data_IF_296871973698
#
_entry.id   IF_296871973698
#
_cell.length_a   1.000
_cell.length_b   1.000
_cell.length_c   1.000
_cell.angle_alpha   90.00
_cell.angle_beta   90.00
_cell.angle_gamma   90.00
#
_symmetry.space_group_name_H-M   'P 1'
#
loop_
_entity.id
_entity.type
_entity.pdbx_description
1 polymer ?
#
# COMPACT_ATOMS: atom_id res chain seq x y z
N UNK A 1 5.02 -7.63 29.17
CA UNK A 1 5.73 -6.53 28.47
C UNK A 1 7.12 -7.41 28.30
N UNK A 2 7.38 -8.23 27.00
CA UNK A 2 8.99 -8.71 26.41
C UNK A 2 8.88 -7.39 25.82
N UNK A 3 10.41 -7.03 26.44
CA UNK A 3 11.27 -6.18 25.94
C UNK A 3 11.17 -5.48 24.07
N UNK A 4 10.29 -4.53 23.78
CA UNK A 4 10.53 -4.21 22.31
C UNK A 4 12.06 -3.92 21.67
N UNK A 5 13.07 -3.93 23.13
CA UNK A 5 14.06 -4.28 22.48
C UNK A 5 15.53 -5.27 22.68
N UNK A 6 14.71 -6.17 23.00
CA UNK A 6 14.98 -8.14 22.62
C UNK A 6 15.04 -8.17 21.23
N UNK A 7 14.72 -7.30 19.70
CA UNK A 7 15.50 -7.47 19.03
C UNK A 7 16.39 -7.41 18.59
N UNK A 8 17.29 -8.80 18.85
CA UNK A 8 18.65 -8.84 18.35
C UNK A 8 19.72 -8.36 17.03
N UNK A 9 19.22 -7.31 16.61
CA UNK A 9 19.40 -7.14 15.28
C UNK A 9 18.98 -7.66 14.21
N UNK A 10 19.48 -7.41 13.01
CA UNK A 10 19.42 -8.36 12.05
C UNK A 10 20.10 -9.42 12.36
N UNK A 11 19.28 -10.82 12.18
CA UNK A 11 20.32 -12.03 12.44
C UNK A 11 21.67 -11.99 11.88
N UNK A 12 22.46 -12.29 13.41
CA UNK A 12 23.82 -12.55 12.71
C UNK A 12 24.01 -13.60 12.24
N UNK A 13 23.54 -13.71 10.88
CA UNK A 13 23.78 -14.95 9.56
C UNK A 13 25.26 -15.40 9.82
N UNK A 14 26.06 -15.59 10.59
CA UNK A 14 27.10 -16.02 11.15
C UNK A 14 27.48 -17.42 10.95
N UNK A 15 26.86 -17.80 9.76
CA UNK A 15 27.57 -19.45 9.55
C UNK A 15 28.18 -19.17 7.69
N UNK A 16 29.47 -18.92 8.00
CA UNK A 16 30.36 -18.81 7.48
C UNK A 16 30.22 -19.49 5.54
N UNK A 17 29.28 -18.74 4.94
CA UNK A 17 29.55 -18.21 3.73
C UNK A 17 28.99 -17.07 3.27
N UNK A 18 30.04 -15.69 2.43
CA UNK A 18 29.82 -14.74 2.38
C UNK A 18 27.97 -14.71 1.09
N UNK A 19 27.32 -13.80 2.34
CA UNK A 19 25.80 -13.87 1.57
C UNK A 19 26.18 -13.70 -0.07
N UNK A 20 25.25 -14.59 -1.14
CA UNK A 20 25.30 -14.20 -2.15
C UNK A 20 24.98 -13.01 -2.52
N UNK A 21 25.89 -12.52 -3.75
CA UNK A 21 25.84 -11.19 -3.88
C UNK A 21 24.51 -11.02 -4.57
N UNK A 22 23.54 -9.60 -4.37
CA UNK A 22 22.44 -9.70 -4.45
C UNK A 22 22.49 -8.49 -5.83
N UNK A 23 22.46 -8.71 -6.93
CA UNK A 23 22.74 -7.65 -7.87
C UNK A 23 21.14 -7.15 -8.05
N UNK A 24 21.10 -5.63 -8.50
CA UNK A 24 20.29 -4.66 -8.60
C UNK A 24 19.70 -4.71 -10.04
N UNK A 25 18.24 -4.61 -9.61
CA UNK A 25 17.30 -4.77 -11.30
C UNK A 25 17.93 -3.80 -11.73
N UNK A 26 17.94 -3.88 -13.25
CA UNK A 26 18.64 -3.32 -15.03
C UNK A 26 17.00 -2.36 -15.07
N UNK A 27 16.47 -1.54 -14.50
CA UNK A 27 15.74 -0.67 -14.63
C UNK A 27 15.86 0.40 -14.00
N UNK A 28 14.96 1.30 -14.83
CA UNK A 28 14.52 3.35 -14.00
C UNK A 28 14.06 3.28 -12.49
N UNK A 29 13.97 4.25 -11.79
CA UNK A 29 13.78 4.66 -10.51
C UNK A 29 11.95 3.85 -10.26
N UNK A 30 10.84 4.23 -11.34
CA UNK A 30 9.58 4.31 -11.27
C UNK A 30 9.21 2.79 -11.04
N UNK A 31 10.15 1.86 -12.28
CA UNK A 31 9.57 0.17 -12.39
C UNK A 31 10.56 -0.17 -10.66
N UNK A 32 11.81 0.07 -10.30
CA UNK A 32 12.01 -0.08 -9.41
C UNK A 32 11.02 -0.06 -7.89
N UNK A 33 10.63 1.42 -7.79
CA UNK A 33 9.28 1.60 -6.86
C UNK A 33 8.31 0.80 -7.30
N UNK A 34 7.76 0.42 -8.26
CA UNK A 34 6.49 -0.52 -8.43
C UNK A 34 7.61 -1.63 -7.79
N UNK A 35 8.17 -2.41 -8.43
CA UNK A 35 8.44 -3.55 -7.97
C UNK A 35 9.04 -4.10 -6.76
N UNK A 36 9.45 -2.48 -5.62
CA UNK A 36 9.80 -2.89 -4.45
C UNK A 36 8.70 -3.29 -3.33
N UNK A 37 7.49 -2.48 -4.08
CA UNK A 37 6.15 -2.36 -3.05
C UNK A 37 5.54 -3.74 -3.65
N UNK A 38 5.37 -4.29 -4.86
CA UNK A 38 4.34 -5.46 -4.95
C UNK A 38 5.39 -6.43 -4.70
N UNK A 39 7.02 -6.45 -4.45
CA UNK A 39 7.49 -7.42 -4.16
C UNK A 39 7.16 -7.73 -2.45
N UNK A 40 7.16 -7.09 -2.02
CA UNK A 40 6.70 -7.00 -0.29
C UNK A 40 5.02 -7.53 -0.52
N UNK A 41 4.22 -6.56 -1.24
CA UNK A 41 2.86 -7.18 -1.53
C UNK A 41 3.11 -8.93 -1.42
N UNK A 42 3.49 -9.08 -2.58
CA UNK A 42 3.65 -10.50 -2.55
C UNK A 42 4.56 -11.60 -1.69
N UNK A 43 5.32 -11.20 -0.84
CA UNK A 43 6.50 -11.78 -0.11
C UNK A 43 7.52 -12.38 -0.90
N UNK A 44 7.76 -11.49 -1.81
CA UNK A 44 9.06 -11.94 -2.15
C UNK A 44 10.18 -11.35 -2.06
N UNK A 45 10.54 -11.69 -0.87
CA UNK A 45 11.79 -10.96 -0.32
C UNK A 45 13.06 -10.76 -0.98
N UNK A 46 13.20 -11.48 -1.74
CA UNK A 46 14.66 -11.46 -2.85
C UNK A 46 14.32 -10.48 -3.90
N UNK A 47 13.06 -10.66 -5.01
CA UNK A 47 12.75 -9.33 -5.54
C UNK A 47 12.83 -8.30 -5.24
N UNK A 48 12.33 -8.13 -3.91
CA UNK A 48 12.17 -6.66 -3.22
C UNK A 48 14.00 -6.45 -2.82
N UNK A 49 14.31 -7.20 -2.57
CA UNK A 49 15.61 -6.18 -2.14
C UNK A 49 16.53 -5.86 -3.28
N UNK A 50 16.53 -6.59 -4.81
CA UNK A 50 16.77 -6.26 -5.37
C UNK A 50 16.36 -5.07 -6.03
N UNK A 51 15.17 -4.96 -6.07
CA UNK A 51 14.55 -3.67 -6.44
C UNK A 51 15.01 -2.40 -5.28
N UNK A 52 15.13 -2.28 -3.85
CA UNK A 52 15.13 -1.77 -3.01
C UNK A 52 16.59 -0.79 -3.61
N UNK A 53 17.52 -1.88 -3.96
CA UNK A 53 19.34 -1.80 -3.98
C UNK A 53 19.19 -0.64 -5.10
N UNK A 54 18.08 -1.11 -6.20
CA UNK A 54 18.20 -0.34 -7.64
C UNK A 54 17.51 1.14 -7.12
N UNK A 55 16.53 1.46 -6.36
CA UNK A 55 15.89 2.45 -5.91
C UNK A 55 16.61 3.51 -4.85
N UNK A 56 17.94 2.63 -4.00
CA UNK A 56 19.28 3.60 -3.69
C UNK A 56 19.86 3.90 -4.43
N UNK A 57 20.61 3.53 -5.89
CA UNK A 57 21.25 3.52 -6.46
C UNK A 57 20.47 4.58 -7.22
N UNK A 58 19.32 5.02 -7.49
CA UNK A 58 18.76 6.05 -8.15
C UNK A 58 18.06 7.04 -6.94
N UNK A 59 17.89 7.07 -5.96
CA UNK A 59 16.88 8.10 -4.90
C UNK A 59 17.86 8.43 -3.67
N UNK A 60 18.90 7.48 -3.17
CA UNK A 60 20.05 7.40 -2.06
C UNK A 60 18.40 7.16 -0.85
N UNK A 61 18.90 7.87 0.50
CA UNK A 61 18.05 8.01 1.35
C UNK A 61 16.50 8.46 1.29
N UNK A 62 15.99 8.61 -0.55
CA UNK A 62 14.87 8.93 -0.33
C UNK A 62 13.88 7.45 -0.45
N UNK A 63 14.20 6.70 -0.78
CA UNK A 63 13.56 5.58 -0.24
C UNK A 63 12.97 4.97 1.05
N UNK A 64 13.66 5.36 1.67
CA UNK A 64 13.15 5.25 3.43
C UNK A 64 11.50 5.43 3.83
N UNK A 65 11.50 7.24 3.14
CA UNK A 65 9.57 7.74 2.99
C UNK A 65 9.05 6.47 2.17
N UNK A 66 9.60 6.09 1.22
CA UNK A 66 8.94 5.30 0.65
C UNK A 66 8.34 3.60 0.94
N UNK A 67 9.21 3.39 1.61
CA UNK A 67 9.69 2.33 2.44
C UNK A 67 8.61 2.30 3.46
N UNK A 68 8.17 3.31 4.21
CA UNK A 68 7.57 4.02 5.48
C UNK A 68 6.01 3.34 5.03
N UNK A 69 5.58 4.40 3.70
CA UNK A 69 4.19 4.31 3.18
C UNK A 69 4.30 2.91 2.81
N UNK A 70 4.80 1.93 2.35
CA UNK A 70 4.62 0.55 1.86
C UNK A 70 3.94 -0.28 3.29
N UNK A 71 4.82 0.38 4.11
CA UNK A 71 4.58 -0.58 5.32
C UNK A 71 3.21 -0.17 6.10
N UNK A 72 2.64 1.17 5.92
CA UNK A 72 1.37 1.49 6.14
C UNK A 72 0.12 1.02 5.43
N UNK A 73 0.50 0.46 4.00
CA UNK A 73 -0.55 0.31 3.38
C UNK A 73 -0.55 -0.96 3.36
N UNK A 74 0.88 -1.59 2.95
CA UNK A 74 0.82 -3.33 2.87
C UNK A 74 0.98 -4.59 4.05
N UNK A 75 1.13 -3.71 5.42
CA UNK A 75 1.42 -4.40 6.50
C UNK A 75 -0.03 -3.96 7.66
N UNK A 76 0.13 -2.61 7.76
CA UNK A 76 -0.69 -2.08 8.15
C UNK A 76 -0.71 -2.86 9.71
N UNK A 77 -2.09 -3.09 10.56
CA UNK A 77 -2.40 -3.53 11.16
C UNK A 77 -2.16 -5.26 12.06
N UNK A 78 -1.55 -5.52 10.39
CA UNK A 78 -1.53 -6.98 10.45
C UNK A 78 0.10 -7.07 11.59
N UNK A 79 0.87 -6.20 11.64
CA UNK A 79 2.27 -6.19 12.26
C UNK A 79 2.34 -4.78 12.88
N UNK A 80 1.78 -4.23 13.60
CA UNK A 80 2.37 -3.08 14.52
C UNK A 80 3.02 -2.48 15.24
N UNK A 81 3.60 -4.00 15.66
CA UNK A 81 5.19 -3.40 16.35
C UNK A 81 6.76 -3.42 15.34
N UNK A 82 6.21 -4.05 14.28
CA UNK A 82 6.83 -3.83 12.95
C UNK A 82 7.04 -2.55 12.32
N UNK A 83 5.34 -1.97 12.46
CA UNK A 83 5.45 -0.47 12.42
C UNK A 83 5.93 0.81 12.74
N UNK A 84 5.98 0.20 14.29
CA UNK A 84 7.07 1.25 15.41
C UNK A 84 8.00 1.06 14.79
N UNK A 85 9.43 -0.05 14.71
CA UNK A 85 10.33 -0.67 14.57
C UNK A 85 11.06 -0.17 13.19
N UNK A 86 9.73 0.29 12.23
CA UNK A 86 10.39 0.68 10.51
C UNK A 86 9.96 1.69 10.94
N UNK A 87 9.14 2.79 11.31
CA UNK A 87 8.99 4.35 11.50
C UNK A 87 10.65 4.91 11.75
N UNK A 88 10.79 3.97 13.12
CA UNK A 88 12.28 4.65 13.95
C UNK A 88 13.33 4.49 12.87
N UNK A 89 13.37 3.41 12.23
CA UNK A 89 14.60 3.32 11.44
C UNK A 89 13.77 4.22 9.70
N UNK A 90 12.94 4.83 9.50
CA UNK A 90 12.98 5.63 8.83
C UNK A 90 13.11 7.68 8.93
N UNK A 91 12.60 7.49 10.47
CA UNK A 91 12.77 8.96 10.84
C UNK A 91 14.41 8.90 11.98
N UNK A 92 14.90 7.80 12.21
CA UNK A 92 16.33 8.52 13.10
C UNK A 92 17.98 8.14 12.06
N UNK A 93 17.84 8.72 11.39
CA UNK A 93 19.31 8.27 10.64
C UNK A 93 20.58 8.64 11.24
N UNK A 94 20.42 8.82 12.83
CA UNK A 94 21.54 8.16 13.56
C UNK A 94 21.29 6.63 14.23
N UNK A 95 20.17 6.27 14.11
CA UNK A 95 20.22 4.88 14.58
C UNK A 95 20.24 4.03 13.89
N UNK A 96 19.70 4.52 12.13
CA UNK A 96 20.07 3.64 10.83
C UNK A 96 21.31 3.09 11.10
N UNK A 97 22.09 4.25 11.19
CA UNK A 97 23.54 4.24 10.90
C UNK A 97 24.66 3.25 11.85
N UNK A 98 23.86 2.98 12.95
CA UNK A 98 24.16 2.24 14.06
C UNK A 98 23.36 0.52 13.41
N UNK A 99 23.11 0.31 12.85
CA UNK A 99 22.80 -0.89 11.99
C UNK A 99 22.84 -1.20 10.89
N UNK A 100 24.44 -0.76 10.38
CA UNK A 100 24.87 -0.52 8.90
C UNK A 100 24.93 0.73 8.19
N UNK A 101 25.08 0.36 6.90
CA UNK A 101 24.69 1.03 5.88
C UNK A 101 23.38 1.52 5.06
N UNK A 102 22.94 2.01 4.36
CA UNK A 102 21.97 2.26 3.92
C UNK A 102 20.93 1.05 3.36
N UNK A 103 22.44 0.43 2.55
CA UNK A 103 21.63 -1.31 1.89
C UNK A 103 21.50 -2.09 2.65
N UNK A 104 22.17 -2.53 3.72
CA UNK A 104 22.10 -2.78 5.08
C UNK A 104 20.28 -2.65 5.43
N UNK A 105 20.45 -1.62 6.04
CA UNK A 105 18.90 -1.79 6.58
C UNK A 105 17.95 -1.79 5.69
N UNK A 106 18.36 -1.46 4.59
CA UNK A 106 17.00 -1.27 3.62
C UNK A 106 16.89 -2.74 2.79
N UNK A 107 17.56 -3.52 2.88
CA UNK A 107 17.48 -4.88 2.45
C UNK A 107 16.71 -5.38 3.93
N UNK A 108 17.14 -5.41 4.77
CA UNK A 108 16.44 -5.87 6.09
C UNK A 108 14.85 -5.74 6.16
N UNK A 109 14.61 -4.50 6.37
CA UNK A 109 13.43 -3.73 6.40
C UNK A 109 12.24 -4.61 4.99
N UNK A 110 13.11 -4.86 3.85
CA UNK A 110 11.91 -5.33 3.01
C UNK A 110 11.79 -6.66 3.15
N UNK A 111 13.00 -7.65 3.52
CA UNK A 111 12.51 -8.66 4.27
C UNK A 111 12.06 -8.58 5.02
N UNK A 112 11.72 -8.12 6.15
CA UNK A 112 11.20 -7.89 7.30
C UNK A 112 9.72 -7.65 6.82
N UNK A 113 9.21 -6.97 6.15
CA UNK A 113 8.11 -6.53 5.66
C UNK A 113 7.61 -7.58 4.58
N UNK A 114 8.35 -8.31 3.62
CA UNK A 114 7.89 -9.42 2.54
C UNK A 114 7.20 -10.94 3.47
N UNK A 115 8.28 -11.23 4.67
CA UNK A 115 7.38 -12.13 5.56
C UNK A 115 6.40 -11.61 6.54
N UNK A 116 6.32 -10.49 6.63
CA UNK A 116 4.63 -9.82 7.53
C UNK A 116 3.45 -10.43 7.02
N UNK A 117 2.83 -10.43 7.98
CA UNK A 117 1.23 -10.41 6.94
C UNK A 117 0.77 -9.53 6.60
N UNK A 118 0.46 -9.57 5.78
CA UNK A 118 -0.66 -8.36 4.73
C UNK A 118 -1.59 -8.02 5.23
N UNK A 119 -1.87 -6.40 5.56
CA UNK A 119 -3.07 -5.91 5.61
C UNK A 119 -3.33 -4.39 5.28
N UNK A 120 -4.10 -4.24 4.33
CA UNK A 120 -4.97 -3.39 4.00
C UNK A 120 -5.83 -2.42 4.22
N UNK A 121 -6.54 -2.63 4.93
CA UNK A 121 -7.65 -1.63 5.48
C UNK A 121 -7.26 -0.26 5.67
N UNK A 122 -6.30 -0.17 5.80
CA UNK A 122 -5.54 1.60 5.79
C UNK A 122 -5.82 2.15 3.93
N UNK A 123 -5.42 1.26 3.06
CA UNK A 123 -5.72 1.73 2.01
C UNK A 123 -7.35 1.94 1.57
N UNK A 124 -7.71 1.07 2.00
CA UNK A 124 -9.31 0.60 1.66
C UNK A 124 -9.83 1.89 1.99
N UNK A 125 -9.61 1.96 3.22
CA UNK A 125 -10.44 2.71 4.53
C UNK A 125 -10.15 4.35 4.29
N UNK A 126 -8.79 5.05 3.62
CA UNK A 126 -8.67 6.39 3.29
C UNK A 126 -9.17 6.32 1.57
N UNK A 127 -8.98 5.76 1.12
CA UNK A 127 -9.90 5.64 -0.20
C UNK A 127 -11.33 5.44 -0.51
N UNK A 128 -11.67 5.05 0.26
CA UNK A 128 -12.85 5.67 0.88
C UNK A 128 -13.50 6.38 1.41
N UNK A 129 -12.80 7.22 2.46
CA UNK A 129 -13.12 8.86 3.10
C UNK A 129 -12.69 9.64 1.94
N UNK A 130 -11.80 9.62 1.12
CA UNK A 130 -11.97 10.26 0.14
C UNK A 130 -12.91 10.45 -0.92
N UNK A 131 -13.22 9.49 -1.66
CA UNK A 131 -13.73 8.99 -3.04
C UNK A 131 -15.31 8.58 -2.81
N UNK A 132 -15.63 7.98 -1.78
CA UNK A 132 -16.70 7.25 -1.77
C UNK A 132 -17.96 8.50 -1.83
N UNK A 133 -18.91 8.38 -3.13
CA UNK A 133 -20.22 9.25 -2.86
C UNK A 133 -20.97 9.05 -1.89
N UNK A 134 -21.39 8.12 -1.11
CA UNK A 134 -22.33 8.05 -0.09
C UNK A 134 -21.63 8.07 1.50
N UNK A 135 -20.29 8.42 1.56
CA UNK A 135 -20.03 9.12 2.74
C UNK A 135 -19.39 10.55 2.40
N UNK A 136 -20.18 11.53 1.18
CA UNK A 136 -20.35 12.58 1.40
C UNK A 136 -20.57 13.10 2.73
N UNK A 137 -21.58 12.85 3.04
CA UNK A 137 -22.38 13.56 4.38
C UNK A 137 -21.84 13.18 5.63
N UNK A 138 -20.49 12.37 5.44
CA UNK A 138 -19.62 12.25 6.81
C UNK A 138 -18.68 13.27 6.50
N UNK A 139 -17.76 13.76 5.58
CA UNK A 139 -16.82 14.54 4.80
C UNK A 139 -17.71 15.88 5.37
N UNK A 140 -18.72 16.26 4.83
CA UNK A 140 -19.42 17.45 5.38
C UNK A 140 -20.17 17.66 6.97
N UNK A 141 -19.95 16.34 7.17
CA UNK A 141 -21.12 16.75 8.95
C UNK A 141 -19.81 16.66 9.77
N UNK A 142 -17.95 16.11 9.50
CA UNK A 142 -16.88 15.96 10.47
C UNK A 142 -16.39 17.54 9.80
N UNK A 143 -16.53 18.25 8.55
CA UNK A 143 -15.66 19.07 8.00
C UNK A 143 -16.72 20.15 8.80
N UNK A 144 -17.64 20.41 9.11
CA UNK A 144 -18.40 21.87 10.09
C UNK A 144 -18.13 21.78 11.55
N UNK A 145 -17.37 20.46 12.09
CA UNK A 145 -17.00 20.31 13.29
C UNK A 145 -15.65 21.16 13.27
N UNK A 146 -15.78 21.72 14.85
CA UNK A 146 -14.30 22.46 15.47
C UNK A 146 -13.57 21.11 15.72
N UNK A 147 -12.17 21.02 15.69
CA UNK A 147 -10.74 20.36 16.08
C UNK A 147 -11.23 19.33 16.74
N UNK A 148 -11.36 19.98 18.32
CA UNK A 148 -11.78 18.77 19.10
C UNK A 148 -12.99 18.10 18.95
N UNK A 149 -14.03 18.45 18.61
CA UNK A 149 -15.24 17.67 17.92
C UNK A 149 -14.51 16.65 16.71
N UNK A 150 -13.86 16.70 16.35
CA UNK A 150 -13.38 15.92 14.81
C UNK A 150 -12.72 14.71 16.04
N UNK A 151 -11.69 15.03 16.83
CA UNK A 151 -11.05 14.68 18.09
C UNK A 151 -11.49 13.23 18.65
N UNK A 152 -12.82 13.90 19.33
CA UNK A 152 -14.04 13.09 19.87
C UNK A 152 -14.33 12.26 19.01
N UNK A 153 -15.17 12.35 17.65
CA UNK A 153 -15.71 11.90 17.27
C UNK A 153 -14.74 10.50 16.06
N UNK A 154 -13.48 10.88 16.29
CA UNK A 154 -12.32 9.75 15.49
C UNK A 154 -12.08 8.80 16.94
N UNK A 155 -12.10 9.61 18.06
CA UNK A 155 -11.83 8.12 18.93
C UNK A 155 -13.12 7.62 19.94
N UNK A 156 -14.01 7.59 19.26
CA UNK A 156 -15.91 7.47 19.86
C UNK A 156 -16.10 5.89 19.08
N UNK A 157 -15.24 4.99 20.10
CA UNK A 157 -15.43 3.66 19.55
C UNK A 157 -17.05 3.31 19.08
N UNK A 158 -17.93 3.51 19.50
CA UNK A 158 -19.31 3.54 18.86
C UNK A 158 -20.29 4.06 17.76
N UNK A 159 -19.57 4.93 17.29
CA UNK A 159 -19.34 5.76 16.15
C UNK A 159 -19.02 5.04 14.95
N UNK A 160 -19.96 4.59 13.46
CA UNK A 160 -19.50 4.22 12.27
C UNK A 160 -17.80 4.49 12.43
N UNK A 161 -17.19 3.35 11.88
CA UNK A 161 -15.49 3.24 11.43
C UNK A 161 -15.48 4.69 10.28
N UNK A 162 -16.17 4.57 9.29
CA UNK A 162 -16.12 5.38 7.41
C UNK A 162 -16.07 6.96 8.20
N UNK A 163 -16.87 7.39 9.97
CA UNK A 163 -17.28 8.44 10.19
C UNK A 163 -15.80 8.44 11.08
N UNK A 164 -15.46 7.61 11.74
CA UNK A 164 -14.70 7.70 13.12
C UNK A 164 -13.06 8.03 11.53
N UNK A 165 -12.72 6.98 10.76
CA UNK A 165 -11.77 7.59 9.85
C UNK A 165 -11.53 8.93 9.03
N UNK A 166 -12.57 9.50 8.75
CA UNK A 166 -12.91 10.64 7.87
C UNK A 166 -12.92 11.83 9.26
N UNK A 167 -13.26 11.74 10.38
CA UNK A 167 -12.59 12.66 11.54
C UNK A 167 -11.36 12.89 12.08
N UNK A 168 -10.45 11.55 12.04
CA UNK A 168 -9.26 11.02 12.22
C UNK A 168 -8.04 11.96 10.91
N UNK A 169 -8.85 11.88 9.90
CA UNK A 169 -8.25 12.57 8.72
C UNK A 169 -8.27 14.23 8.61
N UNK A 170 -9.33 14.26 8.97
CA UNK A 170 -10.37 15.78 9.37
C UNK A 170 -9.14 16.59 10.94
N UNK A 171 -9.46 15.93 11.68
CA UNK A 171 -8.29 16.14 12.91
C UNK A 171 -7.22 16.48 12.90
N UNK A 172 -6.50 15.20 11.93
CA UNK A 172 -4.87 15.39 11.46
C UNK A 172 -4.29 17.02 10.92
N UNK A 173 -5.27 17.44 10.32
CA UNK A 173 -4.40 18.31 9.25
C UNK A 173 -3.64 17.96 8.20
N UNK A 174 -3.47 16.81 7.87
CA UNK A 174 -2.57 16.14 6.87
C UNK A 174 -3.70 16.14 5.50
N UNK A 175 -3.56 16.29 4.40
CA UNK A 175 -3.68 16.81 3.07
C UNK A 175 -3.62 15.46 2.26
N UNK A 176 -4.66 15.27 1.57
CA UNK A 176 -4.67 14.05 0.61
C UNK A 176 -4.38 14.88 -0.61
N UNK A 177 -3.23 14.87 -1.64
CA UNK A 177 -2.71 14.50 -2.55
C UNK A 177 -2.59 16.23 -2.94
N UNK A 178 -3.53 16.86 -3.50
CA UNK A 178 -3.38 18.07 -4.59
C UNK A 178 -4.35 19.12 -4.35
N UNK A 179 -5.43 18.10 -2.83
CA UNK A 179 -6.54 18.90 -2.73
C UNK A 179 -6.39 19.32 -1.04
N UNK A 180 -6.53 21.02 -0.97
CA UNK A 180 -6.16 21.55 0.12
C UNK A 180 -7.46 21.82 1.11
N UNK A 181 -8.15 20.80 1.75
CA UNK A 181 -9.96 20.86 2.26
C UNK A 181 -9.68 20.66 3.74
N UNK A 182 -8.58 20.54 4.71
CA UNK A 182 -9.12 19.93 5.42
C UNK A 182 -8.65 21.29 6.64
N UNK A 183 -7.66 22.18 6.09
CA UNK A 183 -6.75 23.44 6.73
C UNK A 183 -6.05 22.65 7.97
N UNK A 184 -6.33 23.43 9.24
CA UNK A 184 -5.24 23.44 10.12
C UNK A 184 -5.92 22.12 10.93
N UNK A 185 -5.00 21.18 11.81
CA UNK A 185 -5.56 20.35 12.35
C UNK A 185 -4.57 20.08 13.48
N UNK A 186 -4.56 18.98 14.43
CA UNK A 186 -4.27 18.89 16.01
C UNK A 186 -3.61 17.41 16.17
N UNK A 187 -2.88 17.20 14.67
CA UNK A 187 -2.12 15.54 14.83
C UNK A 187 -1.59 15.10 16.26
N UNK A 188 -0.84 15.63 17.36
CA UNK A 188 -0.50 15.42 18.66
C UNK A 188 -1.72 15.32 19.59
N UNK A 189 -2.64 16.18 19.56
CA UNK A 189 -3.95 15.68 20.56
C UNK A 189 -4.95 14.95 19.97
N UNK A 190 -4.79 14.39 18.57
CA UNK A 190 -6.13 13.28 17.94
C UNK A 190 -4.55 12.11 18.35
N UNK A 191 -3.55 12.07 18.23
CA UNK A 191 -2.37 10.52 18.79
C UNK A 191 -2.66 10.38 20.38
N UNK A 192 -2.78 11.66 21.44
CA UNK A 192 -2.95 11.43 22.67
C UNK A 192 -4.54 11.03 22.84
N UNK A 193 -4.77 11.53 22.52
CA UNK A 193 -6.82 10.93 22.63
C UNK A 193 -6.74 9.47 22.33
N UNK A 194 -6.24 8.81 21.22
CA UNK A 194 -6.23 7.50 20.70
C UNK A 194 -5.52 6.50 21.72
N UNK A 195 -4.39 7.38 22.21
CA UNK A 195 -4.03 6.61 23.69
C UNK A 195 -4.77 6.43 24.89
N UNK A 196 -5.72 7.67 25.19
CA UNK A 196 -6.56 7.72 26.26
C UNK A 196 -7.39 6.58 25.72
N UNK A 197 -8.09 6.37 24.63
CA UNK A 197 -8.86 5.34 24.18
C UNK A 197 -8.03 4.04 24.19
N UNK A 198 -6.66 4.10 24.88
CA UNK A 198 -6.13 2.66 25.10
C UNK A 198 -5.06 2.23 23.49
N UNK A 199 -4.91 3.01 22.94
CA UNK A 199 -4.29 2.84 21.82
C UNK A 199 -2.52 2.74 22.46
N UNK A 200 -2.05 1.81 22.22
CA UNK A 200 -0.29 1.95 22.38
C UNK A 200 0.45 2.86 22.29
N UNK A 201 1.51 3.40 23.23
CA UNK A 201 2.15 4.95 23.34
C UNK A 201 2.84 4.94 21.74
N UNK A 202 3.70 3.40 21.97
CA UNK A 202 4.56 3.27 20.74
C UNK A 202 3.82 3.79 19.50
N UNK A 203 2.68 2.81 18.97
CA UNK A 203 1.92 3.10 17.72
C UNK A 203 1.21 4.50 17.98
N UNK A 204 1.11 5.15 18.57
CA UNK A 204 0.51 6.47 18.71
C UNK A 204 1.75 7.41 18.10
N UNK A 205 2.91 7.07 18.54
CA UNK A 205 4.38 7.90 18.30
C UNK A 205 4.45 7.59 16.76
N UNK A 206 4.02 6.15 16.30
CA UNK A 206 4.57 5.98 15.30
C UNK A 206 3.93 6.34 14.09
N UNK A 207 2.42 6.17 14.29
CA UNK A 207 1.46 6.94 13.02
C UNK A 207 2.09 8.60 13.22
N UNK A 208 2.07 9.40 14.85
CA UNK A 208 2.38 10.75 14.56
C UNK A 208 3.90 10.86 13.52
N UNK A 209 4.37 10.61 13.57
CA UNK A 209 6.06 10.38 13.41
C UNK A 209 5.85 9.87 11.62
N UNK A 210 4.85 8.79 11.43
CA UNK A 210 5.18 9.18 10.26
C UNK A 210 4.11 9.96 9.04
N UNK A 211 2.81 10.16 9.42
CA UNK A 211 2.26 11.18 9.20
C UNK A 211 3.35 12.87 8.52
N UNK A 212 4.30 13.03 9.77
CA UNK A 212 4.98 13.68 9.46
C UNK A 212 5.98 13.77 8.62
N UNK A 213 6.16 12.54 8.25
CA UNK A 213 7.27 12.29 7.18
C UNK A 213 7.16 11.78 5.85
N UNK A 214 5.80 11.12 5.96
CA UNK A 214 5.59 11.13 4.35
C UNK A 214 4.27 11.94 3.80
N UNK A 215 3.57 12.96 4.79
CA UNK A 215 2.45 13.34 4.35
C UNK A 215 1.30 12.96 3.66
N UNK A 216 1.05 11.36 4.09
CA UNK A 216 0.16 10.77 3.48
C UNK A 216 -0.53 10.61 4.32
N UNK A 217 -2.01 10.69 4.28
CA UNK A 217 -3.06 10.24 5.59
C UNK A 217 -3.45 8.84 5.31
N UNK A 218 -3.10 7.83 5.17
CA UNK A 218 -3.16 6.37 4.94
C UNK A 218 -2.46 6.21 6.53
N UNK A 219 -1.62 6.69 6.95
CA UNK A 219 -0.92 6.37 8.33
C UNK A 219 -2.03 6.54 9.71
N UNK A 220 -3.01 7.44 9.18
CA UNK A 220 -3.77 7.77 9.87
C UNK A 220 -5.06 6.57 10.18
N UNK A 221 -5.38 5.84 9.62
CA UNK A 221 -6.22 4.86 9.44
C UNK A 221 -5.98 3.23 10.32
N UNK A 222 -5.06 3.92 10.47
CA UNK A 222 -3.96 2.82 11.67
C UNK A 222 -4.58 2.59 12.91
N UNK A 223 -5.18 3.87 13.92
CA UNK A 223 -5.27 3.82 15.04
C UNK A 223 -6.90 3.71 15.10
N UNK A 224 -7.96 3.64 14.16
CA UNK A 224 -9.14 3.22 14.31
C UNK A 224 -9.54 1.54 14.11
N UNK A 225 -8.73 1.23 12.94
CA UNK A 225 -9.08 0.01 12.28
C UNK A 225 -8.26 -1.19 13.82
N UNK A 226 -7.08 -0.64 14.63
CA UNK A 226 -7.03 -1.32 16.00
C UNK A 226 -7.67 -1.30 16.57
N UNK A 227 -8.69 -0.20 16.68
CA UNK A 227 -9.90 -0.25 17.77
C UNK A 227 -11.17 -1.32 17.51
N UNK A 228 -11.15 -1.44 16.23
CA UNK A 228 -11.71 -2.36 15.47
C UNK A 228 -11.55 -3.84 15.85
N UNK A 229 -10.32 -4.02 15.54
CA UNK A 229 -9.63 -5.51 15.60
C UNK A 229 -9.35 -6.02 16.98
N UNK A 230 -9.63 -5.12 18.07
CA UNK A 230 -9.20 -5.20 19.94
C UNK A 230 -11.11 -5.23 19.95
N UNK A 231 -11.86 -5.11 19.57
CA UNK A 231 -13.84 -5.09 19.60
C UNK A 231 -14.19 -6.49 19.13
N UNK A 232 -13.17 -7.04 18.06
CA UNK A 232 -13.40 -8.01 16.91
C UNK A 232 -13.48 -9.66 18.16
N UNK A 233 -14.41 -10.22 17.56
CA UNK A 233 -14.81 -11.50 18.75
C UNK A 233 -14.03 -12.65 17.81
N UNK A 234 -13.34 -12.65 16.93
CA UNK A 234 -12.00 -13.29 16.73
C UNK A 234 -10.98 -13.18 16.60
N UNK A 235 -9.99 -13.74 16.96
CA UNK A 235 -8.79 -13.78 17.47
C UNK A 235 -7.87 -13.58 15.79
N UNK A 236 -7.32 -12.89 15.86
CA UNK A 236 -6.66 -12.85 14.37
C UNK A 236 -5.86 -13.75 13.74
N UNK A 237 -5.69 -14.28 12.33
CA UNK A 237 -5.31 -15.32 12.12
C UNK A 237 -4.15 -15.00 11.08
N UNK A 238 -3.26 -15.64 10.40
CA UNK A 238 -2.54 -15.43 9.08
C UNK A 238 -2.95 -16.40 8.11
N UNK A 239 -3.19 -16.17 6.53
CA UNK A 239 -3.46 -17.22 5.59
C UNK A 239 -2.38 -17.08 4.15
N UNK A 240 -2.48 -18.21 4.33
CA UNK A 240 -1.36 -17.79 2.54
C UNK A 240 -2.27 -17.66 1.11
N UNK A 241 -2.21 -17.32 0.43
CA UNK A 241 -3.37 -17.18 -0.95
C UNK A 241 -2.30 -16.88 -1.64
N UNK A 242 -3.08 -17.90 -2.58
CA UNK A 242 -2.01 -17.71 -3.89
C UNK A 242 -2.21 -16.43 -4.67
N UNK A 243 -1.06 -15.95 -5.58
CA UNK A 243 -1.15 -14.86 -6.31
C UNK A 243 -0.55 -15.29 -7.71
N UNK A 244 -0.86 -14.53 -8.47
CA UNK A 244 -0.74 -14.82 -10.12
C UNK A 244 0.60 -14.57 -10.47
N UNK A 245 0.81 -16.12 -11.30
CA UNK A 245 1.66 -16.23 -11.85
C UNK A 245 2.91 -15.18 -12.61
N UNK A 246 4.28 -15.09 -11.99
CA UNK A 246 5.21 -13.78 -12.36
C UNK A 246 5.94 -14.18 -13.77
N UNK A 247 5.84 -13.25 -14.61
CA UNK A 247 6.44 -13.26 -15.36
C UNK A 247 7.67 -12.64 -15.60
N UNK A 248 8.89 -12.88 -15.82
CA UNK A 248 10.19 -12.32 -15.73
C UNK A 248 10.73 -12.04 -16.78
N UNK A 249 11.53 -10.78 -17.54
CA UNK A 249 12.06 -10.23 -18.20
C UNK A 249 13.47 -9.54 -17.73
N UNK A 250 14.20 -10.08 -18.13
CA UNK A 250 15.49 -9.70 -17.46
C UNK A 250 15.52 -9.64 -16.12
N UNK A 251 15.26 -9.94 -15.13
CA UNK A 251 14.90 -10.31 -14.06
C UNK A 251 13.82 -8.90 -13.57
N UNK A 252 13.45 -8.38 -14.25
CA UNK A 252 12.24 -7.37 -14.12
C UNK A 252 10.41 -7.97 -13.97
N UNK A 253 9.85 -8.35 -12.57
CA UNK A 253 8.46 -9.16 -12.92
C UNK A 253 7.81 -7.75 -13.77
N UNK A 254 6.59 -8.71 -14.56
CA UNK A 254 6.00 -7.69 -15.91
C UNK A 254 4.83 -7.37 -14.31
N UNK A 255 4.92 -7.63 -13.37
CA UNK A 255 3.63 -7.00 -12.37
C UNK A 255 3.94 -5.24 -12.02
N UNK A 256 5.14 -5.24 -12.27
CA UNK A 256 6.03 -3.74 -12.04
C UNK A 256 5.46 -2.74 -13.20
N UNK A 257 4.91 -3.36 -14.27
CA UNK A 257 4.35 -2.56 -15.33
C UNK A 257 2.91 -2.31 -15.08
N UNK A 258 2.45 -1.25 -14.29
CA UNK A 258 0.61 -1.39 -13.47
C UNK A 258 0.51 0.38 -13.77
N UNK A 259 -0.22 0.25 -13.50
CA UNK A 259 -1.04 1.83 -13.29
C UNK A 259 0.18 2.99 -12.68
N UNK A 260 0.92 2.98 -11.90
CA UNK A 260 2.06 3.35 -11.56
C UNK A 260 2.89 3.90 -12.13
N UNK A 261 3.48 3.27 -13.01
CA UNK A 261 4.09 3.26 -14.35
C UNK A 261 4.27 3.61 -15.64
N UNK A 262 5.01 4.39 -16.32
CA UNK A 262 4.56 4.60 -17.49
C UNK A 262 4.61 3.79 -18.34
N UNK A 263 5.25 2.63 -18.45
CA UNK A 263 5.90 1.97 -19.45
C UNK A 263 4.16 1.04 -19.25
N UNK A 264 3.69 0.57 -17.58
CA UNK A 264 2.73 0.03 -17.31
C UNK A 264 1.20 0.55 -17.75
N UNK A 265 1.22 1.51 -17.73
CA UNK A 265 -0.04 2.58 -18.32
C UNK A 265 0.09 2.21 -20.01
N UNK A 266 1.28 2.47 -21.05
CA UNK A 266 1.48 1.86 -22.06
C UNK A 266 0.70 0.48 -22.62
N UNK A 267 1.44 -0.60 -21.58
CA UNK A 267 0.93 -1.98 -21.30
C UNK A 267 -0.61 -2.23 -21.60
N UNK A 268 -1.45 -1.30 -20.69
CA UNK A 268 -2.75 -1.58 -20.32
C UNK A 268 -3.28 -1.12 -21.54
N UNK A 269 -2.88 0.17 -21.85
CA UNK A 269 -3.75 0.49 -23.09
C UNK A 269 -3.83 -0.04 -24.37
N UNK A 270 -2.43 -1.32 -24.52
CA UNK A 270 -2.37 -1.59 -25.76
C UNK A 270 -2.96 -2.80 -25.18
N UNK A 271 -3.22 -3.01 -24.60
CA UNK A 271 -4.02 -5.01 -23.98
C UNK A 271 -5.19 -4.64 -24.04
N UNK A 272 -5.68 -3.39 -23.50
CA UNK A 272 -7.23 -3.35 -23.54
C UNK A 272 -8.03 -2.92 -25.35
N UNK A 273 -6.94 -2.52 -25.94
CA UNK A 273 -7.40 -1.67 -27.25
C UNK A 273 -7.07 -3.45 -28.14
N UNK A 274 -5.67 -3.87 -28.01
CA UNK A 274 -5.62 -5.23 -28.53
C UNK A 274 -6.75 -7.10 -28.40
N UNK A 275 -6.69 -6.41 -27.09
CA UNK A 275 -7.78 -8.01 -26.93
C UNK A 275 -9.26 -7.65 -26.76
N UNK A 276 -9.70 -8.54 -27.84
CA UNK A 276 -11.05 -8.11 -27.92
C UNK A 276 -12.23 -8.27 -26.79
N UNK A 277 -12.13 -9.48 -25.67
CA UNK A 277 -12.74 -9.95 -24.68
C UNK A 277 -12.69 -8.38 -23.99
N UNK A 278 -11.71 -8.21 -23.57
CA UNK A 278 -11.51 -6.58 -22.51
C UNK A 278 -12.00 -5.27 -23.49
N UNK A 279 -12.12 -5.08 -24.79
CA UNK A 279 -12.43 -3.94 -25.49
C UNK A 279 -14.13 -4.27 -25.45
N UNK A 280 -14.55 -5.41 -25.26
CA UNK A 280 -16.09 -5.76 -25.05
C UNK A 280 -16.77 -5.42 -24.13
N UNK A 281 -16.21 -6.02 -22.85
CA UNK A 281 -16.71 -6.18 -21.77
C UNK A 281 -16.58 -4.40 -20.78
N UNK A 282 -15.25 -3.82 -21.36
CA UNK A 282 -15.04 -1.85 -21.28
C UNK A 282 -16.22 -1.27 -22.19
N UNK A 283 -16.47 -1.42 -22.84
CA UNK A 283 -17.86 -1.43 -24.12
C UNK A 283 -18.73 -1.47 -23.18
N UNK A 284 -19.09 -2.31 -22.91
CA UNK A 284 -20.91 -3.17 -22.19
C UNK A 284 -20.93 -2.12 -20.86
N UNK A 285 -19.87 -2.69 -20.16
CA UNK A 285 -20.23 -1.42 -18.79
C UNK A 285 -19.68 -0.25 -18.11
N UNK A 286 -19.08 0.21 -19.03
CA UNK A 286 -18.02 1.26 -19.08
C UNK A 286 -18.26 2.47 -20.03
N UNK A 287 -18.54 3.81 -19.36
CA UNK A 287 -18.77 4.83 -20.60
C UNK A 287 -17.28 5.05 -21.16
N UNK A 288 -17.10 5.11 -22.44
CA UNK A 288 -15.88 5.43 -23.09
C UNK A 288 -14.94 6.56 -22.58
N UNK A 289 -15.52 8.10 -21.96
CA UNK A 289 -13.96 8.61 -21.41
C UNK A 289 -13.37 8.06 -20.32
N UNK A 290 -14.33 7.30 -19.75
CA UNK A 290 -13.81 6.42 -18.06
C UNK A 290 -12.80 4.99 -18.62
N UNK A 291 -12.85 4.65 -19.92
CA UNK A 291 -12.16 3.03 -20.29
C UNK A 291 -10.85 2.94 -20.10
N UNK A 292 -10.39 3.86 -19.76
CA UNK A 292 -9.00 4.32 -19.98
C UNK A 292 -8.40 3.92 -18.03
N UNK A 293 -9.44 4.18 -17.24
CA UNK A 293 -9.07 4.92 -16.01
C UNK A 293 -9.77 3.09 -15.47
N UNK A 294 -10.69 2.90 -15.66
CA UNK A 294 -11.89 1.51 -15.50
C UNK A 294 -10.20 0.20 -16.03
N UNK A 295 -9.65 0.50 -17.13
CA UNK A 295 -8.44 -0.65 -17.40
C UNK A 295 -7.45 -0.36 -16.50
N UNK A 296 -6.87 0.64 -16.17
CA UNK A 296 -5.77 1.08 -14.96
C UNK A 296 -6.34 0.05 -13.77
N UNK A 297 -7.60 0.71 -13.07
CA UNK A 297 -8.15 0.08 -11.77
C UNK A 297 -7.81 -1.74 -12.00
N UNK A 298 -8.44 -1.95 -13.16
CA UNK A 298 -9.17 -3.90 -13.04
C UNK A 298 -7.72 -4.53 -13.87
N UNK A 299 -6.82 -3.83 -14.39
CA UNK A 299 -5.48 -4.18 -14.30
C UNK A 299 -5.04 -4.20 -13.06
N UNK A 300 -4.93 -3.39 -12.06
CA UNK A 300 -4.60 -3.44 -11.16
C UNK A 300 -5.27 -4.40 -9.87
N UNK A 301 -6.14 -4.56 -9.58
CA UNK A 301 -6.84 -5.48 -8.95
C UNK A 301 -6.71 -7.12 -9.51
N UNK A 302 -6.43 -7.02 -10.60
CA UNK A 302 -6.19 -8.41 -11.02
C UNK A 302 -4.77 -8.93 -11.00
N UNK A 303 -3.90 -7.87 -10.76
CA UNK A 303 -2.10 -8.39 -10.78
C UNK A 303 -1.63 -7.31 -9.93
N UNK A 304 -1.43 -6.47 -9.69
CA UNK A 304 -0.77 -5.63 -8.48
C UNK A 304 -1.66 -5.59 -7.10
N UNK A 305 -2.43 -6.33 -7.03
CA UNK A 305 -3.35 -5.96 -5.56
C UNK A 305 -3.17 -7.38 -5.07
N UNK A 306 -3.35 -8.40 -5.42
CA UNK A 306 -3.02 -9.83 -4.55
C UNK A 306 -2.04 -9.83 -3.69
N UNK A 307 -2.41 -10.08 -2.80
CA UNK A 307 -1.27 -10.49 -1.06
C UNK A 307 -1.16 -12.02 -1.19
N UNK A 308 0.01 -12.31 -0.47
CA UNK A 308 0.63 -14.12 -0.28
C UNK A 308 0.25 -14.44 1.07
N UNK A 309 0.19 -13.42 1.93
CA UNK A 309 0.53 -13.76 2.83
C UNK A 309 -0.84 -12.91 4.01
N UNK A 310 -1.98 -12.94 3.89
CA UNK A 310 -3.66 -12.32 4.22
C UNK A 310 -3.58 -12.08 5.44
N UNK A 311 -3.90 -11.53 6.49
CA UNK A 311 -3.82 -10.87 7.88
C UNK A 311 -5.40 -11.19 7.54
N UNK A 312 -6.13 -12.30 8.30
CA UNK A 312 -7.69 -12.22 8.39
C UNK A 312 -8.20 -12.00 10.01
N UNK A 313 -9.21 -11.14 9.88
CA UNK A 313 -9.87 -10.87 10.90
C UNK A 313 -11.43 -10.26 10.66
N UNK A 314 -11.85 -9.69 11.68
CA UNK A 314 -13.76 -10.12 11.82
C UNK A 314 -14.29 -8.75 10.50
N UNK A 315 -13.54 -7.74 9.98
CA UNK A 315 -14.35 -6.84 9.42
C UNK A 315 -13.31 -6.77 7.91
N UNK A 316 -11.93 -7.81 7.50
CA UNK A 316 -10.96 -7.41 6.50
C UNK A 316 -12.03 -7.70 5.27
N UNK A 317 -12.91 -8.85 4.60
CA UNK A 317 -13.64 -9.03 4.04
C UNK A 317 -14.42 -8.10 3.25
N UNK A 318 -15.29 -7.48 4.69
CA UNK A 318 -15.78 -5.70 4.45
C UNK A 318 -15.22 -4.63 3.50
N UNK A 319 -14.70 -5.03 4.29
CA UNK A 319 -13.05 -3.47 4.20
C UNK A 319 -12.81 -3.48 2.58
N UNK A 320 -12.06 -4.89 1.99
CA UNK A 320 -11.33 -4.68 0.87
C UNK A 320 -12.63 -4.48 -0.20
N UNK A 321 -13.97 -5.02 0.23
CA UNK A 321 -14.72 -5.04 -0.92
C UNK A 321 -15.27 -3.76 -0.74
N UNK A 322 -15.14 -2.79 0.47
CA UNK A 322 -15.40 -1.14 0.42
C UNK A 322 -14.43 -0.64 -0.50
N UNK A 323 -13.34 -0.86 -0.34
CA UNK A 323 -12.20 -0.31 -1.24
C UNK A 323 -12.12 -0.61 -2.93
N UNK A 324 -12.42 -1.56 -2.77
CA UNK A 324 -12.35 -2.62 -4.04
C UNK A 324 -13.38 -1.61 -5.20
N UNK A 325 -14.46 -1.68 -4.26
CA UNK A 325 -16.06 -0.70 -5.03
C UNK A 325 -15.53 0.70 -4.56
N UNK A 326 -14.99 1.07 -4.21
CA UNK A 326 -15.09 2.55 -4.47
C UNK A 326 -14.19 3.15 -5.23
N UNK A 327 -12.77 2.09 -5.36
CA UNK A 327 -11.69 2.49 -6.49
C UNK A 327 -12.62 2.25 -8.23
N UNK A 328 -13.32 1.26 -7.96
CA UNK A 328 -14.18 0.89 -9.62
C UNK A 328 -14.53 1.87 -9.69
N UNK A 329 -15.88 2.00 -8.97
CA UNK A 329 -16.88 3.19 -9.07
C UNK A 329 -16.53 4.39 -9.59
N UNK A 330 -15.36 4.43 -8.85
CA UNK A 330 -14.36 6.56 -9.23
C UNK A 330 -13.99 5.98 -10.88
N UNK A 331 -13.27 5.03 -11.08
CA UNK A 331 -13.18 4.66 -12.30
C UNK A 331 -14.05 4.63 -13.67
N UNK A 332 -15.61 4.40 -13.31
CA UNK A 332 -16.44 4.70 -13.66
C UNK A 332 -16.97 3.11 -14.31
N UNK A 333 -16.86 2.01 -13.29
CA UNK A 333 -17.27 0.99 -13.55
C UNK A 333 -18.41 0.77 -12.64
N UNK A 334 -19.83 0.50 -13.24
CA UNK A 334 -20.90 0.27 -12.49
C UNK A 334 -21.02 -0.98 -11.37
N UNK A 335 -21.50 -1.00 -10.39
CA UNK A 335 -21.37 -2.36 -9.25
C UNK A 335 -22.06 -3.72 -9.99
N UNK A 336 -22.77 -3.75 -11.11
CA UNK A 336 -23.28 -4.70 -11.57
C UNK A 336 -22.21 -5.37 -12.73
N UNK A 337 -21.18 -4.70 -13.21
CA UNK A 337 -19.90 -4.81 -14.04
C UNK A 337 -18.64 -5.06 -13.55
N UNK A 338 -18.33 -4.58 -12.19
CA UNK A 338 -17.74 -5.13 -11.19
C UNK A 338 -16.75 -6.81 -11.70
N UNK A 339 -17.80 -7.67 -11.17
CA UNK A 339 -17.33 -8.98 -11.38
C UNK A 339 -16.97 -9.41 -13.05
N UNK A 340 -18.00 -8.80 -13.75
CA UNK A 340 -17.85 -9.25 -15.28
C UNK A 340 -15.93 -9.01 -15.89
N UNK A 341 -15.78 -7.52 -15.38
CA UNK A 341 -14.67 -6.65 -15.58
C UNK A 341 -13.42 -7.50 -15.17
N UNK A 342 -13.55 -7.20 -14.00
CA UNK A 342 -12.45 -8.46 -13.40
C UNK A 342 -11.93 -9.55 -13.61
N UNK A 343 -13.19 -10.72 -14.19
CA UNK A 343 -12.96 -11.85 -14.45
C UNK A 343 -12.62 -12.31 -15.78
N UNK A 344 -12.48 -11.08 -16.85
CA UNK A 344 -12.03 -10.83 -18.44
C UNK A 344 -10.59 -10.41 -18.04
N UNK A 345 -10.63 -9.34 -17.28
CA UNK A 345 -8.86 -8.94 -17.34
C UNK A 345 -7.94 -10.09 -16.51
N UNK A 346 -8.88 -10.54 -15.75
CA UNK A 346 -8.10 -11.85 -14.79
C UNK A 346 -7.99 -13.09 -15.98
N UNK A 347 -9.01 -13.50 -16.97
CA UNK A 347 -9.16 -14.48 -17.99
C UNK A 347 -7.64 -14.56 -18.70
N UNK A 348 -7.61 -12.84 -18.65
CA UNK A 348 -6.44 -12.43 -19.99
C UNK A 348 -5.41 -11.91 -19.23
N UNK A 349 -4.98 -12.32 -18.37
CA UNK A 349 -3.37 -11.85 -17.71
C UNK A 349 -2.36 -12.38 -18.50
N UNK A 350 -2.23 -13.68 -19.22
CA UNK A 350 -1.69 -13.42 -20.06
C UNK A 350 -0.82 -12.61 -21.23
N UNK A 351 -2.18 -12.68 -21.45
CA UNK A 351 -2.00 -11.27 -23.04
C UNK A 351 -1.14 -9.94 -22.63
N UNK A 352 -1.78 -9.70 -20.96
CA UNK A 352 -1.85 -8.24 -20.50
C UNK A 352 0.30 -8.31 -20.35
N UNK A 353 0.96 -9.57 -19.77
CA UNK A 353 2.25 -9.83 -19.37
C UNK A 353 2.53 -10.33 -20.82
N UNK A 354 2.40 -10.61 -21.83
CA UNK A 354 2.85 -10.74 -23.58
C UNK A 354 2.95 -9.21 -24.08
N UNK A 355 2.16 -8.53 -23.87
CA UNK A 355 2.32 -6.90 -24.12
C UNK A 355 3.56 -6.47 -22.84
N UNK A 356 3.90 -6.26 -21.68
CA UNK A 356 4.37 -6.15 -20.60
C UNK A 356 5.95 -6.63 -21.35
N UNK A 357 5.98 -7.49 -21.71
CA UNK A 357 7.30 -8.12 -21.99
C UNK A 357 7.94 -7.59 -23.08
N UNK A 358 6.93 -7.48 -24.04
CA UNK A 358 7.09 -6.44 -25.53
C UNK A 358 8.05 -5.38 -25.37
N UNK A 359 7.49 -4.30 -24.29
CA UNK A 359 8.02 -3.21 -23.82
C UNK A 359 9.01 -3.21 -22.83
N UNK A 360 9.54 -4.33 -22.16
CA UNK A 360 10.53 -4.06 -21.61
C UNK A 360 11.73 -4.95 -22.81
N UNK A 361 11.44 -5.58 -23.50
CA UNK A 361 12.67 -6.12 -24.18
C UNK A 361 13.13 -5.22 -25.33
N UNK A 362 11.63 -4.33 -25.90
CA UNK A 362 12.38 -3.25 -26.66
C UNK A 362 13.06 -1.85 -26.15
N UNK A 363 12.80 -1.95 -24.45
CA UNK A 363 14.09 -0.93 -24.20
C UNK A 363 15.22 -1.58 -23.77
N UNK A 364 15.50 -2.79 -23.19
CA UNK A 364 17.08 -2.55 -22.75
C UNK A 364 17.57 -2.94 -24.75
N UNK A 365 17.00 -3.00 -25.28
CA UNK A 365 17.58 -3.05 -26.70
C UNK A 365 17.94 -1.66 -27.26
N UNK A 366 17.49 -0.42 -26.51
CA UNK A 366 18.14 1.24 -26.77
C UNK A 366 18.69 1.69 -26.03
N UNK A 367 18.99 0.93 -24.85
CA UNK A 367 20.29 1.86 -23.92
C UNK A 367 21.53 1.12 -23.85
N UNK A 368 21.74 0.77 -24.98
CA UNK A 368 23.41 0.04 -25.24
C UNK A 368 23.69 0.31 -26.16
N UNK A 369 23.53 2.08 -26.74
CA UNK A 369 23.82 3.00 -28.18
C UNK A 369 24.46 3.86 -27.68
#
# INVERSE_FOLDING_TARGET
>A
MTNLFDYDGPPDDAETGSPPLIEPLSCDAWIASSTVHKAIRRGDAETAERAVLTLIRHRGNGVFRRLMVIAYEDIGIGAPDLLVTLTRLCTDARLRRQYGDTSTVARWMVRAMAAAPKERSSDYLICSAVHRPDWECHREAVGALSIRDRITVATDADAPLGLRATASWFASGVEAGTEKRIGGGDLPGLMTAYVDAGLPQATAWAVEAAAKATHEPIVLMLPPLLQELRRGLRGPTSRSVPVPPTLFVDGVPTYALDKHTRAGRQAIMNFARENQDVRSVLQRYVPEFRHRDAAYLASFYTDAMPVTHRFEWDQVDELEMLGQDTDLLWAGIPVDGMSDVLDVFRSNLDHLNQVRAGLLGSSSAKGIG
#
